data_IF_771213832954
#
_entry.id   IF_771213832954
#
_cell.length_a   1.000
_cell.length_b   1.000
_cell.length_c   1.000
_cell.angle_alpha   90.00
_cell.angle_beta   90.00
_cell.angle_gamma   90.00
#
_symmetry.space_group_name_H-M   'P 1'
#
loop_
_entity.id
_entity.type
_entity.pdbx_description
1 polymer ?
#
# COMPACT_ATOMS: atom_id res chain seq x y z
N UNK A 1 19.10 39.96 -10.10
CA UNK A 1 19.23 39.27 -9.04
C UNK A 1 18.61 38.26 -8.47
N UNK A 2 19.06 37.22 -8.27
CA UNK A 2 19.00 35.46 -8.28
C UNK A 2 17.91 36.15 -7.21
N UNK A 3 16.42 35.02 -6.72
CA UNK A 3 15.83 34.81 -5.94
C UNK A 3 16.19 34.08 -4.82
N UNK A 4 15.66 34.89 -3.44
CA UNK A 4 16.60 33.24 -2.19
C UNK A 4 16.14 32.25 -2.35
N UNK A 5 16.75 31.07 -1.95
CA UNK A 5 16.45 29.35 -2.04
C UNK A 5 15.98 29.44 -0.37
N UNK A 6 14.86 28.88 -0.37
CA UNK A 6 14.48 28.62 0.50
C UNK A 6 14.87 26.84 1.24
N UNK A 7 15.14 27.01 2.36
CA UNK A 7 15.51 25.67 3.33
C UNK A 7 14.37 25.11 3.55
N UNK A 8 14.35 23.44 3.20
CA UNK A 8 13.18 22.64 3.85
C UNK A 8 13.68 21.88 5.04
N UNK A 9 13.05 21.95 6.21
CA UNK A 9 13.33 20.82 7.10
C UNK A 9 13.28 19.44 6.88
N UNK A 10 14.25 18.58 7.39
CA UNK A 10 14.83 17.33 7.20
C UNK A 10 13.81 16.07 8.87
N UNK A 11 13.58 15.17 8.10
CA UNK A 11 12.93 14.22 9.00
C UNK A 11 13.10 12.61 8.77
N UNK A 12 12.84 11.91 10.00
CA UNK A 12 13.96 10.72 9.97
C UNK A 12 12.06 9.57 9.84
N UNK A 13 12.44 8.86 9.31
CA UNK A 13 11.13 7.25 9.09
C UNK A 13 11.80 5.97 9.53
N UNK A 14 11.38 4.91 10.03
CA UNK A 14 11.30 3.59 9.90
C UNK A 14 10.46 2.79 8.56
N UNK A 15 10.85 2.54 7.56
CA UNK A 15 9.78 1.63 6.54
C UNK A 15 9.58 0.70 7.46
N UNK A 16 8.18 0.32 6.92
CA UNK A 16 7.32 -0.81 8.04
C UNK A 16 8.06 -2.49 7.70
N UNK A 17 8.76 -2.63 6.51
CA UNK A 17 8.41 -3.92 5.65
C UNK A 17 10.01 -3.94 6.01
N UNK A 18 10.84 -3.42 5.95
CA UNK A 18 12.79 -3.85 6.21
C UNK A 18 13.18 -3.15 7.50
N UNK A 19 12.70 -2.13 8.20
CA UNK A 19 13.18 -1.39 9.36
C UNK A 19 14.37 -0.15 8.66
N UNK A 20 14.23 -0.23 7.65
CA UNK A 20 15.22 1.07 7.33
C UNK A 20 14.71 2.05 7.59
N UNK A 21 15.66 2.83 8.20
CA UNK A 21 15.89 4.36 8.17
C UNK A 21 16.11 5.22 7.14
N UNK A 22 14.99 6.11 6.82
CA UNK A 22 15.10 7.05 5.78
C UNK A 22 15.46 8.17 6.32
N UNK A 23 15.54 9.27 5.75
CA UNK A 23 15.42 10.95 5.46
C UNK A 23 14.73 11.37 4.66
N UNK A 24 13.82 12.19 5.23
CA UNK A 24 13.02 12.85 3.54
C UNK A 24 13.24 14.15 4.05
N UNK A 25 12.58 15.11 3.31
CA UNK A 25 11.57 16.46 3.45
C UNK A 25 10.73 16.10 3.16
N UNK A 26 9.24 17.41 3.48
CA UNK A 26 8.55 17.35 2.73
C UNK A 26 8.15 17.88 1.20
N UNK A 27 7.42 17.84 0.95
CA UNK A 27 7.08 17.71 -0.42
C UNK A 27 7.15 19.70 -0.89
N UNK A 28 7.23 20.26 -1.88
CA UNK A 28 7.43 21.76 -2.45
C UNK A 28 5.93 21.85 -3.28
N UNK A 29 5.73 23.13 -3.69
CA UNK A 29 4.54 23.07 -4.60
C UNK A 29 4.55 22.61 -5.34
N UNK A 30 6.02 22.70 -6.52
CA UNK A 30 5.89 22.11 -7.53
C UNK A 30 5.45 20.65 -7.49
N UNK A 31 6.12 19.91 -6.60
CA UNK A 31 5.91 18.12 -6.52
C UNK A 31 4.05 18.04 -6.01
N UNK A 32 3.61 18.69 -5.58
CA UNK A 32 1.81 19.01 -5.15
C UNK A 32 1.55 19.46 -6.49
N UNK A 33 1.52 19.86 -7.49
CA UNK A 33 0.81 20.04 -8.55
C UNK A 33 0.92 19.13 -9.14
N UNK A 34 2.04 18.57 -9.52
CA UNK A 34 1.71 17.05 -10.36
C UNK A 34 1.00 16.19 -9.76
N UNK A 35 0.76 15.72 -8.23
CA UNK A 35 0.08 15.05 -7.45
C UNK A 35 -1.43 15.91 -7.81
N UNK A 36 -1.74 16.89 -7.89
CA UNK A 36 -3.20 16.89 -8.17
C UNK A 36 -3.59 17.09 -9.25
N UNK A 37 -2.99 17.01 -10.14
CA UNK A 37 -2.87 17.04 -11.63
C UNK A 37 -3.38 15.92 -11.45
N UNK A 38 -2.85 14.58 -11.01
CA UNK A 38 -3.07 13.24 -11.16
C UNK A 38 -4.17 12.62 -10.50
N UNK A 39 -4.67 13.83 -9.31
CA UNK A 39 -5.58 13.00 -8.86
C UNK A 39 -7.11 13.57 -9.56
N UNK A 40 -7.16 14.75 -10.99
CA UNK A 40 -7.88 15.22 -11.25
C UNK A 40 -7.94 14.28 -12.54
N UNK A 41 -7.22 13.73 -12.80
CA UNK A 41 -6.98 12.39 -14.07
C UNK A 41 -7.96 11.34 -13.45
N UNK A 42 -8.23 11.22 -12.40
CA UNK A 42 -8.61 9.94 -11.86
C UNK A 42 -8.81 8.86 -12.55
N UNK A 43 -6.90 8.69 -13.00
CA UNK A 43 -6.35 7.90 -13.72
C UNK A 43 -5.17 7.20 -12.59
N UNK A 44 -5.80 5.89 -11.59
CA UNK A 44 -5.10 5.24 -10.97
C UNK A 44 -3.10 5.21 -11.62
N UNK A 45 -2.56 4.92 -12.42
CA UNK A 45 -1.92 4.90 -13.01
C UNK A 45 -0.68 6.02 -12.88
N UNK A 46 -1.88 7.39 -13.27
CA UNK A 46 -1.20 8.64 -13.43
C UNK A 46 -0.77 8.92 -11.65
N UNK A 47 -1.78 8.54 -10.95
CA UNK A 47 -1.79 8.88 -9.37
C UNK A 47 -0.71 7.66 -9.11
N UNK A 48 -0.16 6.64 -8.82
CA UNK A 48 0.66 5.78 -8.96
C UNK A 48 2.24 6.76 -9.08
N UNK A 49 1.96 6.40 -10.42
CA UNK A 49 3.03 7.23 -11.26
C UNK A 49 3.40 8.86 -10.22
N UNK A 50 2.58 9.58 -9.93
CA UNK A 50 2.60 11.25 -9.04
C UNK A 50 3.62 10.41 -8.05
N UNK A 51 2.74 9.53 -7.08
CA UNK A 51 3.57 9.01 -5.87
C UNK A 51 4.95 8.80 -5.69
N UNK A 52 4.98 7.89 -7.17
CA UNK A 52 6.29 7.55 -7.26
C UNK A 52 7.33 8.91 -7.03
N UNK A 53 7.52 9.30 -8.14
CA UNK A 53 7.74 10.45 -8.63
C UNK A 53 8.46 11.67 -7.26
N UNK A 54 7.20 11.88 -6.37
CA UNK A 54 6.70 12.26 -4.88
C UNK A 54 8.06 11.74 -3.27
N UNK A 55 7.88 10.27 -3.88
CA UNK A 55 8.38 9.41 -3.21
C UNK A 55 10.22 10.12 -3.81
N UNK A 56 10.41 9.43 -4.95
CA UNK A 56 11.56 9.59 -5.27
C UNK A 56 12.55 11.02 -4.62
N UNK A 57 11.48 12.21 -5.17
CA UNK A 57 11.79 13.40 -5.11
C UNK A 57 12.27 13.71 -3.64
N UNK A 58 11.80 13.44 -2.54
CA UNK A 58 11.60 13.62 -1.08
C UNK A 58 12.39 12.92 -0.44
N UNK A 59 12.54 11.79 -0.42
CA UNK A 59 13.05 10.73 0.07
C UNK A 59 14.55 11.03 -0.41
N UNK A 60 15.45 11.30 0.91
CA UNK A 60 17.04 11.72 0.69
C UNK A 60 18.13 10.51 0.67
N UNK A 61 17.41 9.34 1.34
CA UNK A 61 18.47 8.27 1.53
C UNK A 61 18.93 7.39 0.32
N UNK A 62 19.51 7.56 0.08
CA UNK A 62 20.03 6.42 -1.26
C UNK A 62 19.51 4.95 -0.97
N UNK A 63 18.91 4.02 -2.43
CA UNK A 63 18.76 3.01 -2.50
C UNK A 63 17.43 2.80 -1.92
N UNK A 64 16.51 3.61 -2.05
CA UNK A 64 14.68 3.58 -2.14
C UNK A 64 14.45 3.73 -3.15
N UNK A 65 13.87 2.59 -3.72
CA UNK A 65 13.27 2.76 -4.87
C UNK A 65 11.56 2.33 -4.58
N UNK A 66 10.86 3.42 -4.97
CA UNK A 66 9.37 3.05 -4.52
C UNK A 66 8.77 1.97 -5.59
N UNK A 67 9.49 1.66 -6.82
CA UNK A 67 8.96 0.61 -7.61
C UNK A 67 9.76 -0.21 -6.61
N UNK A 68 10.32 -0.81 -6.40
CA UNK A 68 10.55 -1.81 -5.51
C UNK A 68 9.94 -2.46 -3.93
N UNK A 69 9.44 -0.94 -3.61
CA UNK A 69 8.73 -0.65 -1.92
C UNK A 69 7.24 -1.88 -2.17
N UNK A 70 6.44 -2.39 -0.95
CA UNK A 70 5.77 -2.85 -0.78
C UNK A 70 4.75 -1.58 -0.98
N UNK A 71 3.28 -2.26 -1.38
CA UNK A 71 2.54 -1.12 -1.60
C UNK A 71 2.33 -0.31 -0.10
N UNK A 72 2.14 -0.90 1.25
CA UNK A 72 1.95 -0.12 2.16
C UNK A 72 2.82 0.58 2.68
N UNK A 73 4.33 -0.08 2.94
CA UNK A 73 5.83 0.75 2.68
C UNK A 73 5.31 2.47 1.66
N UNK A 74 5.22 2.30 0.38
CA UNK A 74 4.97 3.78 -0.12
C UNK A 74 4.07 4.54 0.39
N UNK A 75 3.22 3.82 0.42
CA UNK A 75 1.75 4.40 1.27
C UNK A 75 1.89 5.07 2.79
N UNK A 76 2.70 4.75 3.49
CA UNK A 76 2.99 5.17 4.73
C UNK A 76 4.29 6.01 4.72
N UNK A 77 5.51 5.98 3.58
CA UNK A 77 6.24 6.99 3.15
C UNK A 77 5.62 8.18 3.05
N UNK A 78 4.60 7.72 1.72
CA UNK A 78 3.57 9.12 1.03
C UNK A 78 3.12 10.07 2.16
N UNK A 79 2.29 9.78 3.09
CA UNK A 79 1.44 9.65 4.51
C UNK A 79 1.95 10.68 4.94
N UNK A 80 3.78 10.15 5.40
CA UNK A 80 4.23 10.89 6.25
C UNK A 80 5.01 12.35 5.71
N UNK A 81 5.08 12.09 4.61
CA UNK A 81 5.63 12.88 3.79
C UNK A 81 4.75 14.35 3.25
N UNK A 82 3.41 13.96 3.63
CA UNK A 82 1.96 14.59 3.67
C UNK A 82 1.92 15.54 4.37
N UNK A 83 2.31 14.54 5.56
CA UNK A 83 1.77 15.09 7.02
C UNK A 83 2.83 16.59 7.33
N UNK A 84 4.00 16.26 7.09
CA UNK A 84 5.22 17.14 6.93
C UNK A 84 4.86 18.65 5.96
N UNK A 85 4.12 18.58 5.28
CA UNK A 85 3.88 19.48 4.41
C UNK A 85 2.78 20.36 4.09
N UNK A 86 1.75 19.20 4.60
CA UNK A 86 0.66 20.17 4.48
C UNK A 86 -0.02 20.39 6.48
N UNK A 87 -0.01 19.45 6.73
CA UNK A 87 -0.87 19.32 8.07
C UNK A 87 -0.63 18.24 8.89
N UNK A 88 -0.28 17.43 10.28
CA UNK A 88 -0.30 16.22 10.19
C UNK A 88 -1.47 15.42 11.04
N UNK A 89 -2.76 16.58 10.59
CA UNK A 89 -3.90 16.18 10.39
C UNK A 89 -4.94 15.68 9.50
N UNK A 90 -5.11 14.80 8.88
CA UNK A 90 -6.39 14.87 8.17
C UNK A 90 -7.50 14.66 8.31
N UNK A 91 -8.74 15.13 7.36
CA UNK A 91 -9.89 15.34 7.30
C UNK A 91 -10.68 14.44 6.51
N UNK A 92 -11.27 13.37 7.36
CA UNK A 92 -11.75 11.70 6.28
C UNK A 92 -13.22 11.60 6.87
N UNK A 93 -13.97 11.97 5.64
CA UNK A 93 -15.36 11.79 5.46
C UNK A 93 -15.78 10.59 5.30
N UNK A 94 -16.95 10.05 5.90
CA UNK A 94 -17.15 8.76 6.30
C UNK A 94 -18.81 8.52 6.29
N UNK A 95 -19.19 7.76 5.88
CA UNK A 95 -21.09 7.25 6.28
C UNK A 95 -20.47 6.65 7.79
N UNK A 96 -21.73 6.37 8.10
CA UNK A 96 -21.95 5.98 9.59
C UNK A 96 -22.59 4.81 8.95
N UNK A 97 -21.72 3.55 9.73
CA UNK A 97 -22.10 1.80 9.67
C UNK A 97 -23.82 1.81 10.08
N UNK A 98 -24.17 2.68 11.00
CA UNK A 98 -25.57 2.12 11.82
C UNK A 98 -26.46 2.57 10.64
N UNK A 99 -26.55 3.60 10.01
CA UNK A 99 -27.83 4.27 9.10
C UNK A 99 -27.41 4.31 7.56
N UNK A 100 -26.47 3.61 6.95
CA UNK A 100 -25.49 3.85 5.76
C UNK A 100 -25.86 5.17 5.24
N UNK A 101 -26.03 6.31 6.08
CA UNK A 101 -26.39 7.44 5.32
C UNK A 101 -26.42 8.97 6.03
N UNK A 102 -25.82 8.96 6.86
CA UNK A 102 -25.33 9.56 8.16
C UNK A 102 -23.83 10.48 7.52
N UNK A 103 -23.24 11.27 6.73
CA UNK A 103 -22.30 11.44 6.25
C UNK A 103 -21.66 12.38 7.67
N UNK A 104 -20.77 12.31 8.13
CA UNK A 104 -19.93 12.57 9.41
C UNK A 104 -18.47 13.40 8.73
N UNK A 105 -17.39 14.06 9.05
CA UNK A 105 -16.42 14.44 8.87
C UNK A 105 -15.38 13.93 10.26
N UNK A 106 -14.23 13.51 10.17
CA UNK A 106 -13.27 13.63 11.92
C UNK A 106 -11.79 13.94 11.33
N UNK A 107 -11.28 14.27 12.41
CA UNK A 107 -9.52 14.74 11.81
C UNK A 107 -9.10 13.66 12.58
N UNK A 108 -7.92 13.16 11.77
CA UNK A 108 -7.03 11.56 12.44
C UNK A 108 -5.79 12.43 12.49
N UNK A 109 -5.08 12.42 13.56
CA UNK A 109 -3.62 12.55 13.10
C UNK A 109 -2.86 11.33 12.94
N UNK A 110 -2.11 11.64 11.88
CA UNK A 110 -1.54 10.79 10.59
C UNK A 110 -0.66 10.02 11.75
N UNK A 111 -0.06 10.32 12.92
CA UNK A 111 0.91 9.77 13.73
C UNK A 111 0.04 8.37 14.65
N UNK A 112 -1.09 8.38 14.02
CA UNK A 112 -1.91 7.36 14.81
C UNK A 112 -2.36 6.47 13.74
N UNK A 113 -1.93 6.72 12.28
CA UNK A 113 -2.59 5.89 10.86
C UNK A 113 -0.78 5.11 11.08
N UNK A 114 -0.99 3.76 11.24
CA UNK A 114 0.03 2.86 11.18
C UNK A 114 0.18 1.58 10.07
N UNK A 115 1.05 1.09 9.48
CA UNK A 115 1.30 -0.07 9.25
C UNK A 115 0.78 -1.01 10.30
N UNK A 116 -0.37 -2.80 9.96
CA UNK A 116 -0.70 -3.19 10.97
C UNK A 116 -0.27 -4.62 10.46
N UNK A 117 0.39 -5.32 10.92
CA UNK A 117 0.78 -6.81 11.02
C UNK A 117 0.00 -7.68 11.55
N UNK A 118 -0.72 -8.87 10.74
CA UNK A 118 -1.61 -9.54 11.06
C UNK A 118 -0.52 -10.62 12.03
N UNK A 119 -1.02 -11.56 12.36
CA UNK A 119 -0.23 -12.09 13.56
C UNK A 119 -0.25 -13.61 12.79
N UNK A 120 1.36 -14.08 12.99
CA UNK A 120 0.99 -15.54 11.96
C UNK A 120 1.07 -15.32 10.46
N UNK A 121 1.45 -13.75 9.86
CA UNK A 121 1.31 -13.91 8.54
C UNK A 121 2.84 -13.87 8.40
N UNK A 122 3.10 -14.61 6.98
CA UNK A 122 3.91 -15.07 6.42
C UNK A 122 4.11 -15.19 4.76
N UNK A 123 4.95 -15.08 4.45
CA UNK A 123 5.27 -14.81 2.85
C UNK A 123 5.85 -16.49 2.24
N UNK A 124 6.36 -17.45 3.28
CA UNK A 124 6.40 -18.73 2.99
C UNK A 124 5.35 -19.85 2.96
N UNK A 125 4.65 -20.23 1.95
CA UNK A 125 3.48 -20.88 1.63
C UNK A 125 3.86 -22.06 1.86
N UNK A 126 3.39 -23.06 2.27
CA UNK A 126 3.45 -24.42 2.17
C UNK A 126 2.14 -25.18 1.20
N UNK A 127 2.52 -25.31 -0.25
CA UNK A 127 1.61 -25.93 -0.90
C UNK A 127 1.24 -27.32 -0.92
N UNK A 128 2.12 -27.76 -0.66
CA UNK A 128 2.52 -29.58 -0.19
C UNK A 128 3.13 -30.10 0.30
N UNK A 129 3.37 -31.14 0.42
CA UNK A 129 4.51 -31.68 1.77
C UNK A 129 5.96 -31.62 1.35
N UNK A 130 6.19 -31.44 -0.03
CA UNK A 130 7.39 -30.94 -0.46
C UNK A 130 7.51 -29.68 -1.11
N UNK A 131 6.39 -28.92 -1.43
CA UNK A 131 6.87 -27.88 -2.66
C UNK A 131 6.61 -26.63 -1.63
N UNK A 132 7.13 -25.33 -1.24
CA UNK A 132 6.48 -23.81 -1.04
C UNK A 132 6.65 -23.01 -2.54
N UNK A 133 6.19 -22.05 -1.92
CA UNK A 133 6.21 -21.11 -2.77
C UNK A 133 6.08 -19.68 -2.13
N UNK A 134 7.62 -18.58 -1.97
CA UNK A 134 7.23 -17.98 -1.78
C UNK A 134 6.84 -16.43 -2.27
N UNK A 135 6.18 -15.39 -1.23
CA UNK A 135 5.52 -14.71 -1.98
C UNK A 135 6.25 -13.32 -1.90
N UNK A 136 6.40 -11.81 -2.38
CA UNK A 136 6.51 -11.13 -2.52
C UNK A 136 5.22 -10.01 -2.39
N UNK A 137 5.25 -9.17 -1.55
CA UNK A 137 3.95 -8.13 -1.17
C UNK A 137 3.79 -7.34 -2.78
N UNK A 138 2.83 -7.19 -2.97
CA UNK A 138 2.36 -6.41 -4.52
C UNK A 138 3.13 -5.14 -4.02
N UNK A 139 3.58 -4.41 -5.25
CA UNK A 139 3.90 -3.02 -5.19
C UNK A 139 3.00 -1.70 -5.98
N UNK A 140 3.22 -0.58 -5.82
CA UNK A 140 2.30 0.14 -5.83
C UNK A 140 1.78 0.38 -7.16
N UNK A 141 2.71 -0.54 -8.46
CA UNK A 141 1.99 -1.01 -9.94
C UNK A 141 0.82 -1.67 -9.94
N UNK A 142 0.88 -2.54 -8.72
CA UNK A 142 -0.35 -2.96 -8.53
C UNK A 142 -1.76 -2.98 -8.10
N UNK A 143 -1.74 -1.33 -7.56
CA UNK A 143 -2.69 -0.79 -7.39
C UNK A 143 -3.43 -0.30 -8.83
N UNK A 144 -2.68 -0.39 -9.77
CA UNK A 144 -3.50 0.01 -10.93
C UNK A 144 -4.07 -1.46 -11.88
N UNK A 145 -4.15 -2.48 -11.05
CA UNK A 145 -4.44 -3.70 -11.42
C UNK A 145 -6.71 -3.43 -10.59
N UNK A 146 -7.29 -3.30 -11.56
CA UNK A 146 -8.55 -3.08 -10.80
C UNK A 146 -8.78 -4.66 -10.95
N UNK A 147 -8.99 -5.17 -9.76
CA UNK A 147 -9.47 -6.23 -9.54
C UNK A 147 -11.00 -6.47 -9.76
N UNK A 148 -11.23 -6.17 -11.41
CA UNK A 148 -12.70 -6.43 -11.59
C UNK A 148 -12.90 -7.85 -12.05
N UNK A 149 -11.66 -8.44 -12.48
CA UNK A 149 -12.17 -9.71 -13.24
C UNK A 149 -11.25 -10.86 -12.08
N UNK A 150 -11.79 -12.09 -12.47
CA UNK A 150 -10.98 -13.02 -11.96
C UNK A 150 -10.04 -13.14 -12.46
N UNK A 151 -9.70 -13.24 -13.77
CA UNK A 151 -8.43 -12.93 -14.17
C UNK A 151 -7.29 -12.09 -13.97
N UNK A 152 -8.11 -10.45 -13.05
CA UNK A 152 -6.85 -9.75 -12.66
C UNK A 152 -6.53 -10.29 -11.80
N UNK A 153 -7.53 -11.08 -10.88
CA UNK A 153 -6.97 -11.93 -9.60
C UNK A 153 -5.78 -12.55 -9.61
N UNK A 154 -5.62 -13.51 -10.83
CA UNK A 154 -4.70 -14.60 -11.08
C UNK A 154 -3.34 -13.91 -11.96
N UNK A 155 -3.22 -12.78 -12.03
CA UNK A 155 -2.73 -12.14 -12.76
C UNK A 155 -1.65 -11.33 -11.42
N UNK A 156 -2.37 -10.95 -10.84
CA UNK A 156 -2.10 -9.88 -9.06
C UNK A 156 -1.54 -11.41 -8.26
N UNK A 157 -1.94 -12.42 -8.50
CA UNK A 157 -0.96 -13.64 -7.50
C UNK A 157 0.31 -13.64 -8.46
N UNK A 158 0.07 -14.43 -9.68
CA UNK A 158 1.46 -14.45 -10.82
C UNK A 158 2.15 -13.81 -9.87
N UNK A 159 2.37 -12.30 -10.63
CA UNK A 159 3.24 -11.54 -9.95
C UNK A 159 3.89 -11.19 -8.87
N UNK A 160 3.12 -11.74 -7.78
CA UNK A 160 3.02 -11.79 -6.55
C UNK A 160 4.39 -12.81 -6.05
N UNK A 161 4.53 -14.04 -7.08
CA UNK A 161 5.25 -14.71 -6.75
C UNK A 161 6.67 -14.62 -6.69
N UNK A 162 7.53 -14.92 -5.90
CA UNK A 162 8.91 -14.47 -6.03
C UNK A 162 9.52 -15.57 -6.77
N UNK A 163 9.66 -16.35 -5.80
CA UNK A 163 10.14 -18.09 -6.44
C UNK A 163 8.84 -19.26 -5.34
N UNK A 164 9.03 -20.31 -6.55
CA UNK A 164 8.36 -21.87 -5.88
C UNK A 164 9.83 -22.55 -5.69
N UNK A 165 9.32 -23.26 -5.07
CA UNK A 165 11.12 -24.45 -4.54
C UNK A 165 10.62 -25.95 -3.72
N UNK A 166 11.25 -26.45 -4.10
CA UNK A 166 11.38 -27.72 -3.48
C UNK A 166 12.60 -28.25 -2.47
N UNK A 167 13.08 -29.30 -2.34
CA UNK A 167 14.74 -29.77 -2.08
C UNK A 167 15.32 -29.91 -3.06
N UNK A 168 14.88 -29.69 -3.91
CA UNK A 168 16.17 -29.84 -5.33
C UNK A 168 15.95 -28.86 -5.95
N UNK A 169 15.08 -28.00 -6.59
CA UNK A 169 14.89 -27.05 -7.45
C UNK A 169 14.22 -25.83 -7.05
N UNK A 170 14.59 -24.54 -7.53
CA UNK A 170 14.25 -23.52 -7.03
C UNK A 170 13.71 -23.13 -8.94
N UNK A 171 12.20 -22.37 -8.75
CA UNK A 171 12.23 -21.52 -9.84
C UNK A 171 11.68 -20.15 -9.65
N UNK A 172 12.87 -19.38 -10.00
CA UNK A 172 12.84 -18.05 -9.59
C UNK A 172 12.36 -16.99 -10.38
N UNK A 173 11.57 -15.89 -9.95
CA UNK A 173 10.72 -14.96 -10.84
C UNK A 173 11.76 -14.62 -11.55
N UNK A 174 13.48 -14.31 -11.52
CA UNK A 174 14.24 -13.72 -12.68
C UNK A 174 14.46 -14.70 -13.43
N UNK A 175 13.75 -16.00 -13.82
CA UNK A 175 14.16 -17.04 -14.88
C UNK A 175 13.02 -17.83 -15.14
N UNK A 176 11.85 -17.58 -14.25
CA UNK A 176 10.36 -18.21 -14.90
C UNK A 176 9.38 -17.03 -15.23
N UNK A 177 9.08 -17.16 -16.15
CA UNK A 177 8.03 -16.23 -16.88
C UNK A 177 6.21 -16.22 -16.34
N UNK A 178 5.83 -15.10 -16.58
CA UNK A 178 4.95 -14.55 -15.95
C UNK A 178 3.81 -15.79 -16.00
N UNK A 179 4.10 -16.20 -17.72
CA UNK A 179 2.88 -17.38 -17.82
C UNK A 179 2.92 -18.24 -17.29
N UNK A 180 4.46 -18.68 -16.78
CA UNK A 180 4.56 -19.90 -16.04
C UNK A 180 3.98 -20.22 -14.87
N UNK A 181 4.39 -19.16 -13.94
CA UNK A 181 3.32 -18.83 -12.94
C UNK A 181 2.07 -18.84 -13.14
N UNK A 182 1.13 -18.65 -13.79
CA UNK A 182 0.13 -18.80 -14.29
C UNK A 182 -0.28 -19.61 -14.48
N UNK A 183 0.54 -20.68 -15.20
CA UNK A 183 0.07 -22.03 -15.47
C UNK A 183 -0.03 -22.98 -14.72
N UNK A 184 1.23 -22.50 -13.50
CA UNK A 184 1.43 -23.36 -12.14
C UNK A 184 -0.16 -22.90 -11.18
N UNK A 185 -0.40 -21.33 -11.41
CA UNK A 185 -1.40 -21.07 -9.75
C UNK A 185 -3.19 -22.44 -10.65
N UNK A 186 -3.18 -22.24 -11.82
CA UNK A 186 -4.12 -22.49 -12.54
C UNK A 186 -4.37 -24.20 -12.45
N UNK A 187 -2.62 -25.27 -12.16
CA UNK A 187 -2.61 -26.23 -11.95
C UNK A 187 -3.26 -26.60 -10.20
N UNK A 188 -3.62 -26.03 -9.26
CA UNK A 188 -3.61 -25.80 -8.18
C UNK A 188 -5.31 -26.35 -7.91
N UNK A 189 -5.32 -26.93 -6.49
CA UNK A 189 -6.58 -27.43 -6.23
C UNK A 189 -6.87 -26.05 -5.30
N UNK A 190 -8.33 -26.05 -5.37
CA UNK A 190 -8.67 -25.04 -4.13
C UNK A 190 -8.47 -24.79 -2.73
N UNK A 191 -7.95 -26.00 -2.29
CA UNK A 191 -7.47 -25.65 -0.92
C UNK A 191 -5.77 -25.20 -0.93
N UNK A 192 -5.31 -25.37 -1.84
CA UNK A 192 -3.88 -25.08 -2.33
C UNK A 192 -3.83 -23.73 -2.66
N UNK A 193 -4.53 -23.13 -3.75
CA UNK A 193 -4.77 -21.63 -4.08
C UNK A 193 -5.48 -21.12 -2.56
N UNK A 194 -6.44 -21.47 -2.00
CA UNK A 194 -7.24 -20.50 -0.44
C UNK A 194 -5.44 -20.64 0.23
N UNK A 195 -4.13 -21.26 0.29
CA UNK A 195 -3.24 -20.84 1.00
C UNK A 195 -2.61 -19.73 0.21
N UNK A 196 -2.54 -19.45 -0.63
CA UNK A 196 -2.30 -17.92 -1.34
C UNK A 196 -2.83 -17.14 -1.16
N UNK A 197 -4.34 -16.98 -1.25
CA UNK A 197 -5.14 -16.17 -0.90
C UNK A 197 -5.12 -15.50 0.23
N UNK A 198 -4.68 -16.42 1.60
CA UNK A 198 -4.51 -16.01 2.82
C UNK A 198 -3.25 -14.78 2.86
N UNK A 199 -2.38 -15.39 2.04
CA UNK A 199 -1.33 -14.44 2.14
C UNK A 199 -1.41 -13.22 1.64
N UNK A 200 -2.57 -12.55 0.87
CA UNK A 200 -3.24 -11.27 0.79
C UNK A 200 -4.37 -11.06 1.56
N UNK A 201 -5.02 -11.71 2.61
CA UNK A 201 -6.22 -11.31 3.03
C UNK A 201 -5.26 -10.73 4.55
N UNK A 202 -4.13 -11.49 4.61
CA UNK A 202 -3.32 -11.19 6.32
C UNK A 202 -2.28 -10.45 5.67
N UNK A 203 -1.70 -9.88 4.94
CA UNK A 203 -0.75 -9.39 4.64
C UNK A 203 -1.14 -7.61 5.31
N UNK A 204 0.60 -7.18 5.38
CA UNK A 204 0.60 -6.32 6.23
C UNK A 204 -0.33 -4.80 5.48
N UNK A 205 -1.02 -4.14 6.17
CA UNK A 205 -1.76 -2.52 5.47
C UNK A 205 -2.09 -1.74 6.40
N UNK A 206 -2.09 -0.63 5.87
CA UNK A 206 -2.14 0.70 6.16
C UNK A 206 -3.59 1.03 6.53
N UNK A 207 -3.86 0.99 8.39
CA UNK A 207 -5.22 0.96 8.68
C UNK A 207 -5.21 1.56 9.72
N UNK A 208 -6.04 2.54 10.12
CA UNK A 208 -6.25 3.58 11.56
C UNK A 208 -8.31 2.89 11.66
N UNK A 209 -8.84 2.54 13.07
CA UNK A 209 -9.95 2.31 13.06
C UNK A 209 -10.14 3.67 13.99
N UNK A 210 -11.09 4.42 14.01
CA UNK A 210 -12.23 5.62 14.51
C UNK A 210 -13.02 4.91 15.36
N UNK A 211 -13.40 5.79 16.56
CA UNK A 211 -14.75 5.67 17.01
C UNK A 211 -15.37 6.67 16.71
N UNK A 212 -16.75 6.26 16.56
CA UNK A 212 -17.15 7.49 15.49
C UNK A 212 -19.05 7.73 16.17
N UNK A 213 -19.75 8.69 16.71
CA UNK A 213 -20.93 8.66 17.05
C UNK A 213 -22.28 9.06 16.33
N UNK A 214 -23.12 8.57 15.46
CA UNK A 214 -23.67 9.35 14.36
C UNK A 214 -24.44 10.77 15.12
N UNK A 215 -24.84 11.93 14.77
CA UNK A 215 -24.95 12.87 15.09
C UNK A 215 -26.43 12.34 15.54
N UNK A 216 -27.16 11.88 14.25
CA UNK A 216 -29.38 11.43 14.26
C UNK A 216 -29.29 10.26 15.51
N UNK A 217 -28.22 9.13 14.72
CA UNK A 217 -29.04 7.79 15.77
C UNK A 217 -28.74 8.00 17.11
N UNK A 218 -27.07 8.82 17.47
CA UNK A 218 -26.82 8.53 18.69
C UNK A 218 -25.85 6.91 19.01
N UNK A 219 -25.80 6.17 17.68
CA UNK A 219 -25.38 4.89 17.91
C UNK A 219 -23.81 5.32 18.10
N UNK A 220 -22.99 4.34 18.56
CA UNK A 220 -21.32 4.41 18.10
C UNK A 220 -20.99 3.19 17.68
N UNK A 221 -20.47 3.47 16.72
CA UNK A 221 -19.65 2.52 16.07
C UNK A 221 -18.24 2.32 15.66
N UNK A 222 -17.39 1.97 15.35
CA UNK A 222 -15.93 1.60 15.26
C UNK A 222 -16.10 1.54 13.20
N UNK A 223 -15.01 2.29 12.53
CA UNK A 223 -14.92 2.57 11.48
C UNK A 223 -13.44 2.28 11.09
N UNK A 224 -13.36 1.33 10.77
CA UNK A 224 -11.60 1.16 9.55
C UNK A 224 -11.50 1.95 8.54
N UNK A 225 -10.38 2.60 8.48
CA UNK A 225 -10.04 3.13 6.84
C UNK A 225 -8.92 2.24 6.97
N UNK A 226 -8.43 1.71 5.24
CA UNK A 226 -7.60 0.92 5.54
C UNK A 226 -7.09 1.24 3.52
N UNK A 227 -5.77 1.71 3.34
CA UNK A 227 -5.64 2.34 1.97
C UNK A 227 -5.80 3.46 2.15
N UNK A 228 -4.56 3.80 1.39
CA UNK A 228 -4.11 5.80 1.51
C UNK A 228 -5.79 6.55 0.51
N UNK A 229 -6.31 5.33 -0.62
CA UNK A 229 -6.99 6.47 -1.01
C UNK A 229 -8.58 6.71 -0.05
N UNK A 230 -8.47 6.23 0.84
CA UNK A 230 -9.81 5.98 2.13
C UNK A 230 -8.74 7.32 2.70
N UNK A 231 -8.12 7.95 2.65
CA UNK A 231 -7.13 9.25 3.23
C UNK A 231 -7.19 10.44 2.75
N UNK A 232 -7.84 10.65 1.50
CA UNK A 232 -7.72 11.46 0.73
C UNK A 232 -8.81 11.62 0.01
N UNK A 233 -9.89 11.79 0.56
CA UNK A 233 -11.35 11.74 0.35
C UNK A 233 -11.29 13.07 0.60
#
# INVERSE_FOLDING_TARGET
>A
MALPTLSTPTYELTVPSNKKKIKYRPFLVKEEKVLLLALESEDDKEIANAMKGLIKACVLTKGIDPDELATFDVEYIFLNIRGKSIGEDIDVKMVCPDDGKTEITTKIPIDKIKVRFTKGHTNQIQISDDLWVEMKYPNIDSLAIQEETVEDTFKLVSKSIKKIYNEEDVWDSSTTTEDEFMSFIESMNSKQFSKIQEFFTTMPSLKHTVKIRNPNTKVQSEYTIEGLSNFFI
#
